data_IF_109257514483
#
_entry.id   IF_109257514483
#
_cell.length_a   1.000
_cell.length_b   1.000
_cell.length_c   1.000
_cell.angle_alpha   90.00
_cell.angle_beta   90.00
_cell.angle_gamma   90.00
#
_symmetry.space_group_name_H-M   'P 1'
#
loop_
_entity.id
_entity.type
_entity.pdbx_description
1 polymer ?
#
# COMPACT_ATOMS: atom_id res chain seq x y z
N UNK A 1 9.42 19.92 -2.39
CA UNK A 1 9.18 19.83 -1.24
C UNK A 1 10.34 18.62 -1.37
N UNK A 2 11.54 18.75 -0.63
CA UNK A 2 12.33 17.76 -0.33
C UNK A 2 12.14 16.47 0.29
N UNK A 3 11.95 15.13 -0.57
CA UNK A 3 11.58 13.79 0.11
C UNK A 3 13.09 13.31 1.17
N UNK A 4 13.04 12.57 1.74
CA UNK A 4 14.08 11.89 2.28
C UNK A 4 14.24 10.51 2.24
N UNK A 5 14.59 9.32 1.91
CA UNK A 5 14.78 8.07 2.12
C UNK A 5 15.29 7.52 3.08
N UNK A 6 14.61 6.93 3.82
CA UNK A 6 15.12 6.34 5.01
C UNK A 6 15.34 4.47 4.96
N UNK A 7 15.97 3.96 5.96
CA UNK A 7 15.59 2.69 5.64
C UNK A 7 15.00 2.69 7.63
N UNK A 8 13.96 1.63 7.01
CA UNK A 8 12.82 1.61 8.77
C UNK A 8 13.43 0.33 8.70
N UNK A 9 13.76 -0.11 10.27
CA UNK A 9 14.03 -1.41 10.54
C UNK A 9 12.87 -1.33 11.76
N UNK A 10 11.88 -2.13 11.95
CA UNK A 10 10.94 -2.14 13.14
C UNK A 10 11.25 -4.12 13.42
N UNK A 11 11.72 -4.17 14.15
CA UNK A 11 12.10 -5.19 15.09
C UNK A 11 12.47 -6.24 14.39
N UNK A 12 14.08 -6.04 13.42
CA UNK A 12 14.12 -6.66 12.52
C UNK A 12 13.43 -7.23 11.35
N UNK A 13 12.58 -6.53 11.10
CA UNK A 13 12.18 -6.06 9.55
C UNK A 13 12.63 -4.92 9.09
N UNK A 14 13.13 -4.71 7.71
CA UNK A 14 13.61 -4.16 6.79
C UNK A 14 12.78 -3.21 5.61
N UNK A 15 12.61 -2.22 5.98
CA UNK A 15 11.86 -1.74 4.84
C UNK A 15 12.34 -0.31 4.47
N UNK A 16 12.30 0.07 3.18
CA UNK A 16 13.07 1.30 2.45
C UNK A 16 11.25 2.47 2.44
N UNK A 17 11.51 3.15 3.59
CA UNK A 17 10.43 4.20 3.10
C UNK A 17 10.62 6.25 2.77
N UNK A 18 10.05 6.84 1.81
CA UNK A 18 10.25 7.67 1.68
C UNK A 18 9.18 8.89 2.23
N UNK A 19 9.81 10.11 2.83
CA UNK A 19 9.35 10.91 4.03
C UNK A 19 9.16 12.10 3.46
N UNK A 20 8.56 13.07 3.85
CA UNK A 20 9.01 14.57 4.13
C UNK A 20 10.05 14.97 4.74
N UNK A 21 10.73 16.38 4.75
CA UNK A 21 11.99 16.64 5.85
C UNK A 21 11.38 16.83 7.31
N UNK A 22 9.94 17.15 7.35
CA UNK A 22 9.56 17.87 8.63
C UNK A 22 8.58 16.84 9.47
N UNK A 23 8.82 15.71 8.50
CA UNK A 23 8.07 14.48 9.72
C UNK A 23 8.23 14.19 11.59
N UNK A 24 7.83 14.06 12.23
CA UNK A 24 7.86 14.01 13.54
C UNK A 24 7.79 12.25 13.36
N UNK A 25 8.67 12.00 14.41
CA UNK A 25 8.74 10.66 14.90
C UNK A 25 7.93 9.91 15.24
N UNK A 26 6.58 10.46 16.00
CA UNK A 26 5.76 10.07 16.23
C UNK A 26 4.63 9.58 14.87
N UNK A 27 4.92 11.05 14.31
CA UNK A 27 3.91 10.73 12.57
C UNK A 27 4.48 10.34 11.92
N UNK A 28 5.85 9.20 12.22
CA UNK A 28 6.57 8.09 11.53
C UNK A 28 5.75 6.91 12.27
N UNK A 29 6.23 6.92 13.29
CA UNK A 29 4.90 5.66 14.01
C UNK A 29 3.71 5.77 13.86
N UNK A 30 2.51 6.23 14.08
CA UNK A 30 1.19 6.39 13.10
C UNK A 30 1.13 5.97 12.17
N UNK A 31 2.19 6.73 10.90
CA UNK A 31 2.43 5.75 9.64
C UNK A 31 3.04 4.31 9.83
N UNK A 32 3.94 4.28 10.62
CA UNK A 32 4.47 2.91 10.35
C UNK A 32 3.17 1.70 11.34
N UNK A 33 2.42 2.06 11.80
CA UNK A 33 1.02 1.72 12.73
C UNK A 33 0.50 0.71 11.62
N UNK A 34 0.02 2.38 10.64
CA UNK A 34 -1.22 2.07 9.93
C UNK A 34 -0.96 0.85 8.58
N UNK A 35 0.28 0.57 8.32
CA UNK A 35 0.67 -0.17 7.16
C UNK A 35 1.25 -1.59 7.86
N UNK A 36 2.19 -1.76 9.02
CA UNK A 36 2.17 -3.07 9.34
C UNK A 36 1.05 -3.82 10.52
N UNK A 37 -0.22 -2.65 11.06
CA UNK A 37 -1.10 -3.69 11.87
C UNK A 37 -0.96 -4.00 12.92
N UNK A 38 0.39 -3.01 13.18
CA UNK A 38 0.80 -3.18 14.78
C UNK A 38 -0.30 -2.69 16.00
N UNK A 39 -0.77 -3.73 16.53
CA UNK A 39 -2.15 -3.35 17.48
C UNK A 39 -1.58 -2.48 18.82
N UNK A 40 -1.90 -1.18 18.51
CA UNK A 40 -2.14 -0.41 19.77
C UNK A 40 -1.60 -0.16 20.63
N UNK A 41 -0.92 -1.04 21.77
CA UNK A 41 -0.28 -0.72 22.98
C UNK A 41 1.10 -0.96 23.04
N UNK A 42 1.82 0.73 22.27
CA UNK A 42 2.76 0.19 21.89
C UNK A 42 3.11 1.71 22.91
N UNK A 43 3.19 2.24 23.84
CA UNK A 43 3.42 2.73 24.95
C UNK A 43 4.43 3.17 25.15
N UNK A 44 5.54 1.63 25.05
CA UNK A 44 6.80 1.54 24.67
C UNK A 44 7.75 0.97 23.50
N UNK A 45 7.93 2.48 22.74
CA UNK A 45 8.97 2.11 21.82
C UNK A 45 9.96 2.96 21.75
N UNK A 46 11.03 2.94 21.68
CA UNK A 46 12.41 3.71 21.22
C UNK A 46 12.20 3.65 19.37
N UNK A 47 13.01 5.02 19.43
CA UNK A 47 13.69 5.07 17.81
C UNK A 47 14.96 5.83 18.00
N UNK A 48 15.80 4.33 17.17
CA UNK A 48 17.44 5.34 17.41
C UNK A 48 17.62 5.77 15.70
N UNK A 49 18.35 6.53 15.70
CA UNK A 49 19.00 7.21 14.42
C UNK A 49 20.22 6.39 14.06
N UNK A 50 20.86 5.52 13.24
CA UNK A 50 22.42 5.06 13.34
C UNK A 50 23.05 6.25 12.41
N UNK A 51 22.65 7.29 11.75
CA UNK A 51 23.22 8.76 11.69
C UNK A 51 23.79 9.36 13.09
N UNK A 52 22.95 9.94 13.50
CA UNK A 52 22.67 10.90 14.93
C UNK A 52 23.61 9.70 15.90
N UNK A 53 23.47 8.66 15.82
CA UNK A 53 24.06 7.72 16.99
C UNK A 53 23.30 7.80 18.48
N UNK A 54 21.71 7.97 18.39
CA UNK A 54 21.25 8.25 19.47
C UNK A 54 19.46 8.17 19.31
N UNK A 55 18.75 8.08 20.35
CA UNK A 55 17.40 7.95 20.39
C UNK A 55 16.69 8.95 20.37
N UNK A 56 15.71 9.24 19.60
CA UNK A 56 15.09 10.07 18.93
C UNK A 56 13.92 10.62 20.00
N UNK A 57 13.34 11.88 20.06
CA UNK A 57 12.46 12.09 21.11
C UNK A 57 10.99 11.97 19.80
N UNK A 58 9.73 11.83 20.83
CA UNK A 58 8.67 11.29 19.80
C UNK A 58 8.71 13.06 19.35
N UNK A 59 8.89 13.91 19.83
CA UNK A 59 8.36 15.32 19.18
C UNK A 59 9.17 16.00 18.38
N UNK A 60 10.01 14.65 18.00
CA UNK A 60 11.33 15.43 17.61
C UNK A 60 11.04 15.41 15.15
N UNK A 61 11.48 16.30 15.11
CA UNK A 61 11.40 16.29 13.70
C UNK A 61 12.79 15.43 13.30
N UNK A 62 11.90 14.90 11.96
CA UNK A 62 13.37 13.67 11.35
C UNK A 62 13.85 14.32 10.41
N UNK A 63 15.17 15.03 11.13
CA UNK A 63 16.50 15.87 10.26
C UNK A 63 17.41 15.36 10.23
N UNK A 64 17.18 14.32 9.26
CA UNK A 64 17.71 13.31 8.49
C UNK A 64 18.60 13.61 7.19
N UNK A 65 19.94 13.13 6.87
CA UNK A 65 20.84 12.90 5.94
C UNK A 65 20.11 12.15 5.03
N UNK A 66 19.86 12.04 3.68
CA UNK A 66 19.34 10.83 3.17
C UNK A 66 19.80 9.45 3.12
N UNK A 67 19.62 8.55 3.62
CA UNK A 67 19.99 6.87 4.16
C UNK A 67 19.97 7.37 5.23
N UNK A 68 19.52 7.66 6.10
CA UNK A 68 19.60 7.44 7.44
C UNK A 68 18.48 6.22 7.81
N UNK A 69 19.07 5.31 8.55
CA UNK A 69 18.46 3.89 9.16
C UNK A 69 18.20 4.47 10.26
N UNK A 70 16.65 4.27 10.62
CA UNK A 70 15.50 4.77 12.05
C UNK A 70 15.62 2.97 12.43
N UNK A 71 15.82 2.67 13.50
CA UNK A 71 15.37 1.69 14.25
C UNK A 71 14.33 1.64 15.17
N UNK A 72 13.34 1.28 14.66
CA UNK A 72 12.00 1.19 15.84
C UNK A 72 11.75 -0.11 16.63
N UNK A 73 12.28 0.09 17.78
CA UNK A 73 12.00 -0.93 18.58
C UNK A 73 11.15 -1.09 19.57
N UNK A 74 9.80 -2.36 19.90
CA UNK A 74 8.87 -1.94 20.76
C UNK A 74 9.48 -2.80 21.43
N UNK A 75 8.69 -2.77 23.18
CA UNK A 75 9.32 -3.27 23.98
C UNK A 75 8.28 -4.16 23.96
N UNK A 76 7.63 -5.09 23.14
CA UNK A 76 6.87 -6.73 23.09
C UNK A 76 7.79 -7.56 23.66
N UNK A 77 6.98 -7.51 25.11
CA UNK A 77 7.93 -8.90 25.97
C UNK A 77 7.87 -9.58 25.42
N UNK A 78 8.96 -10.33 24.22
CA UNK A 78 9.32 -11.63 23.86
C UNK A 78 8.00 -12.57 24.09
N UNK A 79 6.90 -11.97 23.78
CA UNK A 79 5.55 -12.50 22.96
C UNK A 79 6.19 -12.42 21.51
N UNK A 80 6.56 -13.66 21.15
CA UNK A 80 7.34 -13.80 19.53
C UNK A 80 5.70 -13.24 18.72
N UNK A 81 5.93 -11.95 18.26
CA UNK A 81 5.59 -11.85 17.22
C UNK A 81 5.07 -12.59 16.34
N UNK A 82 4.29 -13.72 16.49
CA UNK A 82 3.60 -14.51 15.33
C UNK A 82 2.71 -13.16 14.88
N UNK A 83 3.56 -12.34 13.57
CA UNK A 83 3.27 -12.23 13.14
C UNK A 83 2.53 -12.86 11.79
N UNK A 84 1.13 -13.47 12.41
CA UNK A 84 -0.22 -14.08 11.97
C UNK A 84 -0.13 -12.82 11.05
N UNK A 85 0.64 -13.00 9.88
CA UNK A 85 0.09 -12.29 8.40
C UNK A 85 -1.37 -12.78 8.52
N UNK A 86 -2.32 -12.13 9.10
CA UNK A 86 -3.93 -11.40 8.69
C UNK A 86 -3.99 -11.09 7.37
N UNK A 87 -3.88 -12.91 6.72
CA UNK A 87 -3.82 -12.72 5.41
C UNK A 87 -5.38 -12.29 5.02
N UNK A 88 -5.18 -10.97 4.57
CA UNK A 88 -6.21 -9.70 4.56
C UNK A 88 -6.92 -10.49 3.74
N UNK A 89 -8.62 -10.32 3.97
CA UNK A 89 -9.54 -11.08 2.95
C UNK A 89 -9.58 -10.90 1.79
N UNK A 90 -9.19 -12.74 1.46
CA UNK A 90 -9.03 -11.89 -0.49
C UNK A 90 -10.75 -12.24 -0.95
N UNK A 91 -11.38 -11.83 -1.76
CA UNK A 91 -12.86 -11.69 -2.71
C UNK A 91 -11.76 -12.48 -4.01
N UNK A 92 -12.91 -13.09 -4.64
CA UNK A 92 -12.88 -13.63 -5.99
C UNK A 92 -13.19 -13.03 -6.60
N UNK A 93 -12.92 -12.43 -7.83
CA UNK A 93 -13.49 -11.19 -8.98
C UNK A 93 -13.37 -11.75 -10.60
N UNK A 94 -14.91 -11.98 -11.34
CA UNK A 94 -14.15 -12.15 -12.99
C UNK A 94 -14.14 -10.74 -13.09
N UNK A 95 -13.25 -11.03 -14.22
CA UNK A 95 -12.53 -9.64 -14.73
C UNK A 95 -13.32 -9.88 -15.98
N UNK A 96 -13.65 -9.22 -17.08
CA UNK A 96 -14.23 -9.20 -18.35
C UNK A 96 -13.00 -7.60 -18.99
N UNK A 97 -11.69 -8.64 -19.82
CA UNK A 97 -11.44 -7.74 -20.42
C UNK A 97 -11.65 -7.12 -22.38
N UNK A 98 -11.92 -5.98 -22.29
CA UNK A 98 -12.25 -5.19 -24.01
C UNK A 98 -10.79 -4.88 -24.18
N UNK A 99 -10.12 -5.59 -25.68
CA UNK A 99 -8.85 -4.76 -25.89
C UNK A 99 -8.86 -4.73 -27.54
N UNK A 100 -9.87 -4.08 -28.40
CA UNK A 100 -10.05 -3.77 -29.70
C UNK A 100 -11.76 -4.76 -29.82
N UNK A 101 -10.93 -5.69 -30.89
CA UNK A 101 -11.50 -6.88 -30.86
C UNK A 101 -11.65 -8.13 -30.33
N UNK A 102 -10.60 -8.16 -29.33
CA UNK A 102 -10.33 -9.27 -28.50
C UNK A 102 -11.11 -9.09 -27.11
N UNK A 103 -11.80 -10.00 -26.87
CA UNK A 103 -12.18 -10.26 -25.44
C UNK A 103 -12.20 -11.64 -24.69
N UNK A 104 -11.97 -11.03 -23.25
CA UNK A 104 -11.37 -12.16 -22.44
C UNK A 104 -11.78 -12.38 -21.40
N UNK A 105 -12.08 -13.26 -20.10
CA UNK A 105 -12.14 -12.99 -19.10
C UNK A 105 -11.35 -13.78 -18.44
N UNK A 106 -11.13 -13.20 -17.09
CA UNK A 106 -10.10 -13.75 -16.01
C UNK A 106 -10.42 -13.70 -14.78
N UNK A 107 -10.25 -14.86 -13.82
CA UNK A 107 -10.52 -14.74 -12.54
C UNK A 107 -9.50 -14.73 -11.79
N UNK A 108 -9.64 -13.61 -10.65
CA UNK A 108 -8.86 -13.46 -9.75
C UNK A 108 -9.05 -13.63 -7.84
N UNK A 109 -8.34 -13.81 -7.43
CA UNK A 109 -8.48 -12.97 -5.64
C UNK A 109 -8.06 -12.17 -5.45
N UNK A 110 -8.24 -11.26 -5.10
CA UNK A 110 -7.97 -10.07 -4.78
C UNK A 110 -8.48 -9.67 -2.87
N UNK A 111 -7.42 -8.78 -2.27
CA UNK A 111 -7.13 -8.24 -1.04
C UNK A 111 -8.51 -6.99 -0.97
N UNK A 112 -9.45 -7.42 0.03
CA UNK A 112 -10.33 -6.03 0.25
C UNK A 112 -9.89 -4.94 0.20
N UNK A 113 -8.46 -4.54 0.37
CA UNK A 113 -7.92 -3.35 0.23
C UNK A 113 -7.77 -3.02 -1.25
N UNK A 114 -7.16 -3.44 -2.18
CA UNK A 114 -6.93 -3.28 -3.15
C UNK A 114 -7.74 -2.49 -3.62
N UNK A 115 -7.29 -1.20 -4.38
CA UNK A 115 -8.20 0.05 -5.56
C UNK A 115 -8.03 -0.43 -6.70
N UNK A 116 -9.47 0.36 -6.88
CA UNK A 116 -9.96 -0.16 -8.73
C UNK A 116 -8.71 0.64 -9.45
N UNK A 117 -7.55 1.47 -8.57
CA UNK A 117 -6.49 1.77 -10.21
C UNK A 117 -5.18 0.76 -9.74
N UNK A 118 -5.43 -0.17 -8.91
CA UNK A 118 -4.45 -1.24 -8.45
C UNK A 118 -4.93 -2.83 -10.01
N UNK A 119 -6.40 -2.70 -9.55
CA UNK A 119 -6.74 -3.45 -10.32
C UNK A 119 -6.42 -3.00 -12.16
N UNK A 120 -7.07 -1.86 -12.82
CA UNK A 120 -6.53 -1.60 -13.69
C UNK A 120 -5.00 -1.47 -14.00
N UNK A 121 -4.12 -1.36 -13.14
CA UNK A 121 -2.65 -1.65 -13.42
C UNK A 121 -2.15 -3.06 -13.47
N UNK A 122 -3.21 -4.08 -13.00
CA UNK A 122 -2.71 -5.23 -12.82
C UNK A 122 -3.25 -6.09 -14.42
N UNK A 123 -4.48 -5.36 -14.78
CA UNK A 123 -4.48 -5.64 -16.28
C UNK A 123 -3.88 -5.16 -17.52
N UNK A 124 -3.14 -4.28 -17.54
CA UNK A 124 -2.17 -3.37 -18.31
C UNK A 124 -0.93 -3.91 -18.21
N UNK A 125 -0.69 -4.97 -17.28
CA UNK A 125 0.59 -5.74 -16.33
C UNK A 125 0.27 -7.20 -17.50
N UNK A 126 -0.96 -7.69 -17.05
CA UNK A 126 -1.79 -9.08 -17.78
C UNK A 126 -1.60 -8.63 -19.54
N UNK A 127 -1.86 -7.53 -20.08
CA UNK A 127 -2.29 -7.58 -21.25
C UNK A 127 -0.64 -6.92 -21.90
N UNK A 128 0.46 -7.23 -20.90
CA UNK A 128 2.04 -6.56 -21.30
C UNK A 128 1.82 -5.10 -22.01
N UNK A 129 0.76 -4.34 -21.51
CA UNK A 129 0.60 -2.60 -21.94
C UNK A 129 1.27 -1.79 -21.04
N UNK A 130 1.76 -1.91 -19.42
CA UNK A 130 2.41 -1.28 -18.52
C UNK A 130 3.87 -0.92 -19.25
N UNK A 131 4.56 -1.23 -19.74
CA UNK A 131 5.83 -0.68 -20.67
C UNK A 131 5.73 0.40 -21.97
N UNK A 132 4.57 0.58 -22.18
CA UNK A 132 4.74 1.37 -23.31
C UNK A 132 4.99 3.07 -22.86
N UNK A 133 5.62 3.60 -23.40
CA UNK A 133 6.20 5.70 -23.09
C UNK A 133 4.44 6.01 -22.98
N UNK A 134 3.28 5.73 -23.46
CA UNK A 134 1.94 6.06 -23.10
C UNK A 134 1.45 4.83 -23.31
N UNK A 135 1.30 4.37 -21.59
CA UNK A 135 0.46 3.02 -21.24
C UNK A 135 -1.00 3.55 -21.77
N UNK A 136 -1.97 2.53 -22.17
CA UNK A 136 -2.97 2.95 -22.50
C UNK A 136 -4.04 3.12 -21.33
N UNK A 137 -5.31 3.88 -21.65
CA UNK A 137 -6.38 4.31 -20.30
C UNK A 137 -7.33 3.12 -20.00
N UNK A 138 -7.38 2.33 -18.77
CA UNK A 138 -8.14 0.90 -18.67
C UNK A 138 -9.47 1.84 -18.25
N UNK A 139 -10.89 1.71 -18.57
CA UNK A 139 -12.10 2.07 -18.36
C UNK A 139 -12.74 0.82 -17.91
N UNK A 140 -13.10 1.33 -15.99
CA UNK A 140 -13.78 0.59 -15.67
C UNK A 140 -14.97 0.58 -15.08
N UNK A 141 -16.13 -0.70 -15.42
CA UNK A 141 -17.40 -0.54 -15.27
C UNK A 141 -18.25 -1.50 -14.36
N UNK A 142 -18.65 -1.52 -13.34
CA UNK A 142 -19.06 -2.46 -12.00
C UNK A 142 -20.72 -2.35 -12.08
N UNK A 143 -21.25 -3.28 -12.82
CA UNK A 143 -22.92 -3.01 -12.01
C UNK A 143 -23.44 -1.97 -13.19
N UNK A 144 -23.39 -1.65 -14.69
CA UNK A 144 -23.67 -0.30 -15.52
C UNK A 144 -23.09 0.94 -14.49
N UNK A 145 -22.10 0.82 -14.04
CA UNK A 145 -21.48 1.89 -13.73
C UNK A 145 -20.07 2.42 -13.98
N UNK A 146 -19.61 3.25 -14.47
CA UNK A 146 -18.29 3.58 -14.45
C UNK A 146 -17.58 4.03 -13.22
N UNK A 147 -15.70 4.09 -13.63
CA UNK A 147 -15.42 4.01 -12.59
C UNK A 147 -13.76 4.61 -13.05
N UNK A 148 -14.26 5.95 -13.80
CA UNK A 148 -13.19 6.21 -14.51
C UNK A 148 -12.21 7.21 -14.39
N UNK A 149 -13.20 7.68 -13.00
CA UNK A 149 -12.42 9.01 -12.31
C UNK A 149 -11.52 8.53 -11.36
N UNK A 150 -10.60 9.41 -10.76
CA UNK A 150 -9.23 9.37 -10.44
C UNK A 150 -9.85 9.01 -8.69
N UNK A 151 -10.72 10.04 -8.25
CA UNK A 151 -11.28 9.70 -6.95
C UNK A 151 -12.43 8.55 -6.51
N UNK A 152 -13.22 8.21 -7.49
CA UNK A 152 -13.68 6.68 -7.47
C UNK A 152 -12.62 5.01 -7.76
N UNK A 153 -11.43 5.70 -8.28
CA UNK A 153 -10.58 5.00 -8.48
C UNK A 153 -9.26 4.27 -7.11
N UNK A 154 -9.74 5.57 -6.85
CA UNK A 154 -8.49 5.57 -5.16
C UNK A 154 -8.95 4.78 -4.17
N UNK A 155 -10.33 4.20 -4.69
CA UNK A 155 -11.22 3.79 -3.66
C UNK A 155 -11.19 2.03 -3.52
N UNK A 156 -11.12 1.40 -2.26
CA UNK A 156 -10.62 -0.11 -2.23
C UNK A 156 -11.80 -0.94 -2.49
N UNK A 157 -11.84 -2.08 -3.24
CA UNK A 157 -12.79 -3.00 -3.07
C UNK A 157 -14.21 -2.62 -1.58
N UNK A 158 -13.77 -2.91 -0.36
CA UNK A 158 -14.39 -2.93 0.81
C UNK A 158 -15.16 -1.56 0.49
N UNK A 159 -14.47 -0.33 0.32
CA UNK A 159 -14.73 1.03 0.41
C UNK A 159 -16.35 1.28 -0.91
N UNK A 160 -16.33 0.38 -1.75
CA UNK A 160 -16.83 0.36 -3.31
C UNK A 160 -17.74 -0.73 -2.67
N UNK A 161 -18.21 -1.47 -1.20
CA UNK A 161 -18.64 -2.84 -1.03
C UNK A 161 -18.96 -3.75 -2.03
N UNK A 162 -17.93 -3.53 -3.14
CA UNK A 162 -17.58 -4.97 -4.33
C UNK A 162 -17.72 -6.51 -3.06
N UNK A 163 -18.77 -7.82 -3.70
CA UNK A 163 -18.49 -8.43 -3.27
C UNK A 163 -17.61 -9.66 -3.77
N UNK A 164 -17.40 -10.94 -3.22
CA UNK A 164 -17.10 -12.22 -3.38
C UNK A 164 -18.09 -12.17 -5.46
N UNK A 165 -17.07 -12.72 -6.34
CA UNK A 165 -18.12 -12.93 -7.48
C UNK A 165 -17.95 -11.64 -8.46
N UNK A 166 -18.30 -10.33 -7.74
CA UNK A 166 -18.56 -9.16 -8.77
C UNK A 166 -17.59 -9.45 -10.07
N UNK A 167 -18.39 -8.85 -10.94
CA UNK A 167 -18.12 -8.80 -12.33
C UNK A 167 -17.66 -7.38 -12.97
N UNK A 168 -16.22 -7.83 -13.33
CA UNK A 168 -15.58 -6.01 -13.53
C UNK A 168 -15.54 -6.52 -14.84
N UNK A 169 -15.92 -4.94 -15.89
CA UNK A 169 -16.15 -4.70 -17.45
C UNK A 169 -14.47 -3.89 -17.28
N UNK A 170 -13.76 -4.33 -17.82
CA UNK A 170 -12.74 -3.43 -18.09
C UNK A 170 -12.20 -3.08 -20.13
N UNK A 171 -12.18 -2.04 -20.54
CA UNK A 171 -12.40 -1.45 -21.57
C UNK A 171 -11.03 -0.87 -21.52
N UNK A 172 -9.93 -1.15 -22.57
CA UNK A 172 -8.60 -0.88 -22.98
C UNK A 172 -8.71 0.38 -24.12
N UNK A 173 -8.83 1.30 -23.77
CA UNK A 173 -8.76 2.45 -24.81
C UNK A 173 -7.21 3.14 -24.95
#
# INVERSE_FOLDING_TARGET
>A
MTSLTLILQVDGYEQQIQLEQSVRVNELFDFIQSIMNISSRTEDWTCFSSVQNRFMSRDEEIQGQQNDSLIIETKQQSAKIDIKQEQSPQIPLSIIIENGNSREEIEGNYDIQTSLNEIAESILIHCQLNQQQNPPFVSLMIQNQAYNDVIKRSKSLAQLQIKNYTKIEARIN
#
